data_IF_518076832561
#
_entry.id   IF_518076832561
#
_cell.length_a   1.000
_cell.length_b   1.000
_cell.length_c   1.000
_cell.angle_alpha   90.00
_cell.angle_beta   90.00
_cell.angle_gamma   90.00
#
_symmetry.space_group_name_H-M   'P 1'
#
loop_
_entity.id
_entity.type
_entity.pdbx_description
1 polymer ?
#
# COMPACT_ATOMS: atom_id res chain seq x y z
N UNK A 1 14.58 27.71 -2.78
CA UNK A 1 14.52 26.38 -2.20
C UNK A 1 13.47 26.12 -3.37
N UNK A 2 13.79 24.62 -3.42
CA UNK A 2 12.59 23.77 -4.94
C UNK A 2 11.25 23.96 -4.48
N UNK A 3 10.58 24.22 -5.59
CA UNK A 3 8.97 24.02 -5.13
C UNK A 3 8.52 22.73 -4.30
N UNK A 4 9.06 21.69 -4.79
CA UNK A 4 8.64 20.25 -3.97
C UNK A 4 9.00 20.42 -2.64
N UNK A 5 10.07 20.83 -2.22
CA UNK A 5 10.75 20.84 -0.57
C UNK A 5 9.83 21.53 -0.32
N UNK A 6 9.48 22.72 -0.69
CA UNK A 6 8.13 23.76 0.15
C UNK A 6 6.82 23.01 0.45
N UNK A 7 6.73 22.12 -0.50
CA UNK A 7 5.15 21.97 -0.83
C UNK A 7 5.37 20.89 0.22
N UNK A 8 6.76 19.64 0.64
CA UNK A 8 6.77 18.89 1.49
C UNK A 8 7.08 19.41 2.93
N UNK A 9 7.51 20.51 2.91
CA UNK A 9 7.45 21.25 4.51
C UNK A 9 6.41 21.44 4.86
N UNK A 10 5.23 22.24 3.92
CA UNK A 10 4.03 22.92 4.08
C UNK A 10 2.96 21.68 5.06
N UNK A 11 3.23 20.28 4.41
CA UNK A 11 2.19 19.44 4.31
C UNK A 11 2.68 19.01 5.60
N UNK A 12 4.05 18.49 6.20
CA UNK A 12 4.62 18.19 7.36
C UNK A 12 4.38 18.99 8.19
N UNK A 13 4.98 19.88 8.17
CA UNK A 13 5.24 20.91 9.26
C UNK A 13 4.00 22.10 9.86
N UNK A 14 3.58 22.52 8.71
CA UNK A 14 2.94 23.78 8.79
C UNK A 14 1.53 23.47 8.95
N UNK A 15 1.19 22.48 7.76
CA UNK A 15 -0.37 21.86 7.88
C UNK A 15 -0.83 20.55 9.12
N UNK A 16 0.55 20.06 9.13
CA UNK A 16 0.30 18.85 10.02
C UNK A 16 -0.16 17.33 9.15
N UNK A 17 -0.72 17.60 7.83
CA UNK A 17 -1.51 16.82 7.15
C UNK A 17 -0.79 15.46 7.58
N UNK A 18 0.78 15.42 7.28
CA UNK A 18 1.30 14.25 7.36
C UNK A 18 2.90 14.44 7.83
N UNK A 19 3.01 12.67 9.02
CA UNK A 19 4.40 12.91 9.49
C UNK A 19 5.13 12.83 8.51
N UNK A 20 5.57 12.52 7.90
CA UNK A 20 6.54 12.13 6.90
C UNK A 20 5.85 11.93 5.58
N UNK A 21 6.81 12.33 4.12
CA UNK A 21 6.49 11.80 2.73
C UNK A 21 7.50 11.48 1.99
N UNK A 22 8.04 10.64 1.47
CA UNK A 22 8.47 10.20 0.15
C UNK A 22 8.12 10.24 -0.96
N UNK A 23 8.53 11.03 -2.35
CA UNK A 23 7.91 11.04 -3.34
C UNK A 23 9.30 11.15 -4.78
N UNK A 24 8.79 10.39 -5.36
CA UNK A 24 9.52 9.57 -6.75
C UNK A 24 8.67 9.58 -7.95
N UNK A 25 9.40 10.53 -8.93
CA UNK A 25 8.62 11.35 -10.05
C UNK A 25 9.23 10.98 -11.25
N UNK A 26 9.14 11.15 -12.62
CA UNK A 26 10.10 11.12 -13.57
C UNK A 26 9.17 10.41 -14.88
N UNK A 27 10.55 10.37 -15.29
CA UNK A 27 9.95 9.47 -17.16
C UNK A 27 10.95 7.96 -16.81
N UNK A 28 10.85 7.21 -17.90
CA UNK A 28 11.41 5.90 -17.82
C UNK A 28 13.08 6.04 -18.07
N UNK A 29 13.73 7.12 -17.90
CA UNK A 29 14.96 7.68 -18.42
C UNK A 29 15.61 8.62 -17.25
N UNK A 30 14.68 9.44 -16.53
CA UNK A 30 15.01 10.40 -15.73
C UNK A 30 14.08 10.38 -14.43
N UNK A 31 14.49 9.80 -13.41
CA UNK A 31 13.72 10.13 -11.79
C UNK A 31 14.25 11.35 -10.86
N UNK A 32 13.70 11.89 -10.22
CA UNK A 32 14.22 12.60 -9.39
C UNK A 32 12.92 11.86 -7.61
N UNK A 33 13.72 12.28 -6.79
CA UNK A 33 13.15 11.60 -5.28
C UNK A 33 13.56 12.60 -4.28
N UNK A 34 12.64 12.69 -3.69
CA UNK A 34 12.94 13.79 -2.38
C UNK A 34 11.56 13.26 -1.10
N UNK A 35 12.69 13.38 -0.01
CA UNK A 35 11.52 12.88 1.44
C UNK A 35 11.46 14.03 2.40
N UNK A 36 10.82 14.27 3.07
CA UNK A 36 10.73 15.15 4.13
C UNK A 36 9.98 14.35 5.42
N UNK A 37 10.14 15.54 6.53
CA UNK A 37 9.73 14.91 7.72
C UNK A 37 9.75 13.55 8.43
N UNK A 38 8.81 13.07 9.35
CA UNK A 38 9.38 12.05 10.24
C UNK A 38 8.66 10.81 9.82
N UNK A 39 9.40 9.46 10.06
CA UNK A 39 9.00 8.08 9.52
C UNK A 39 7.88 7.83 10.85
N UNK A 40 8.00 8.18 12.29
CA UNK A 40 7.20 8.01 13.06
C UNK A 40 7.28 9.24 14.21
N UNK A 41 6.12 9.74 15.08
CA UNK A 41 5.92 10.48 16.16
C UNK A 41 5.49 9.83 17.21
N UNK A 42 4.89 8.95 17.31
CA UNK A 42 4.23 8.02 18.59
C UNK A 42 4.50 7.06 18.54
N UNK A 43 4.75 6.17 19.49
CA UNK A 43 4.32 4.79 19.42
C UNK A 43 3.94 4.29 21.12
N UNK A 44 3.20 3.22 21.12
CA UNK A 44 2.83 2.12 22.12
C UNK A 44 3.41 1.84 23.30
N UNK A 45 3.57 2.11 24.21
CA UNK A 45 4.42 1.45 25.35
C UNK A 45 3.45 0.30 25.84
N UNK A 46 4.25 -0.53 26.88
CA UNK A 46 4.08 -1.79 27.44
C UNK A 46 2.20 -2.03 27.77
N UNK A 47 1.99 -0.51 27.84
CA UNK A 47 0.43 -0.60 28.92
C UNK A 47 -0.70 0.00 27.44
N UNK A 48 -0.25 -0.07 26.44
CA UNK A 48 -1.04 -0.19 25.15
C UNK A 48 -1.57 1.73 25.12
N UNK A 49 -0.47 2.39 25.49
CA UNK A 49 -0.27 3.75 25.76
C UNK A 49 -0.02 4.87 24.17
N UNK A 50 -0.41 5.31 23.87
CA UNK A 50 0.65 6.41 22.99
C UNK A 50 1.55 7.18 23.46
N UNK A 51 2.65 7.29 23.54
CA UNK A 51 3.59 8.01 24.06
C UNK A 51 4.36 8.92 22.79
N UNK A 52 5.45 10.02 22.85
CA UNK A 52 6.26 10.75 22.15
C UNK A 52 7.18 9.74 21.36
N UNK A 53 7.27 9.18 20.47
CA UNK A 53 8.71 8.60 19.81
C UNK A 53 8.85 9.27 18.17
N UNK A 54 9.78 10.29 18.14
CA UNK A 54 10.13 10.80 17.14
C UNK A 54 11.18 10.17 16.25
N UNK A 55 11.12 9.84 15.63
CA UNK A 55 12.66 9.45 14.18
C UNK A 55 11.98 10.06 12.83
N UNK A 56 13.23 10.50 12.66
CA UNK A 56 13.68 10.73 10.89
C UNK A 56 13.25 10.04 9.99
N UNK A 57 12.73 10.37 8.75
CA UNK A 57 12.86 9.71 8.12
C UNK A 57 13.82 9.56 7.03
N UNK A 58 14.32 8.20 7.12
CA UNK A 58 15.78 8.27 6.51
C UNK A 58 15.52 8.10 5.14
N UNK A 59 16.77 7.67 4.10
CA UNK A 59 16.47 7.14 2.88
C UNK A 59 15.87 5.87 3.03
N UNK A 60 16.25 4.92 3.75
CA UNK A 60 16.13 3.65 3.66
C UNK A 60 15.31 3.09 4.70
N UNK A 61 13.44 3.91 5.03
CA UNK A 61 12.68 3.58 5.55
C UNK A 61 11.65 3.15 4.75
N UNK A 62 11.00 2.02 5.28
CA UNK A 62 10.46 1.25 4.92
C UNK A 62 9.05 1.59 5.32
N UNK A 63 7.89 1.33 4.05
CA UNK A 63 6.39 2.05 3.85
C UNK A 63 6.19 0.42 4.02
N UNK A 64 4.70 0.60 4.60
CA UNK A 64 3.55 -0.27 4.73
C UNK A 64 2.98 0.14 3.14
N UNK A 65 3.17 -1.09 2.50
CA UNK A 65 2.28 -1.29 1.18
C UNK A 65 1.15 -1.08 1.13
N UNK A 66 0.06 -0.75 2.04
CA UNK A 66 -1.17 -0.87 2.16
C UNK A 66 -1.73 -1.61 0.73
N UNK A 67 -2.91 -0.96 0.17
CA UNK A 67 -3.30 -1.26 -1.07
C UNK A 67 -2.36 -1.63 -1.83
N UNK A 68 -1.61 -1.32 -1.67
CA UNK A 68 -0.40 -1.76 -3.17
C UNK A 68 -0.39 -2.94 -2.98
N UNK A 69 -0.10 -3.63 -2.00
CA UNK A 69 -0.14 -4.92 -1.94
C UNK A 69 -1.05 -5.76 -2.92
N UNK A 70 -1.87 -5.38 -2.94
CA UNK A 70 -3.33 -6.24 -4.33
C UNK A 70 -2.48 -6.45 -5.57
N UNK A 71 -1.58 -5.38 -6.15
CA UNK A 71 -0.47 -5.38 -7.11
C UNK A 71 0.55 -6.99 -7.49
N UNK A 72 0.73 -7.50 -5.88
CA UNK A 72 0.80 -7.78 -5.75
C UNK A 72 0.71 -9.72 -5.48
N UNK A 73 -0.78 -9.55 -5.17
CA UNK A 73 -1.30 -10.57 -5.26
C UNK A 73 -2.37 -10.80 -6.60
N UNK A 74 -2.35 -9.55 -7.43
CA UNK A 74 -2.92 -9.88 -8.61
C UNK A 74 -1.74 -10.26 -9.62
N UNK A 75 -0.71 -10.36 -9.45
CA UNK A 75 0.30 -10.87 -10.05
C UNK A 75 0.13 -12.32 -9.69
N UNK A 76 0.46 -12.46 -8.71
CA UNK A 76 0.50 -14.02 -8.02
C UNK A 76 -0.32 -15.24 -8.69
N UNK A 77 -1.70 -14.47 -8.51
CA UNK A 77 -2.56 -15.06 -9.07
C UNK A 77 -2.65 -15.67 -10.73
N UNK A 78 -2.27 -14.20 -11.25
CA UNK A 78 -1.86 -14.83 -12.75
C UNK A 78 -0.79 -15.47 -12.83
N UNK A 79 0.19 -15.54 -12.34
CA UNK A 79 1.55 -16.84 -11.97
C UNK A 79 0.46 -17.91 -12.04
N UNK A 80 -0.36 -18.15 -11.32
CA UNK A 80 -1.19 -19.25 -11.03
C UNK A 80 -2.01 -19.96 -11.57
N UNK A 81 -2.56 -18.88 -12.80
CA UNK A 81 -3.55 -19.06 -14.19
C UNK A 81 -2.89 -19.62 -15.08
N UNK A 82 -1.60 -19.05 -14.95
CA UNK A 82 -0.27 -19.55 -16.57
C UNK A 82 0.30 -20.76 -15.96
N UNK A 83 0.09 -21.26 -14.50
CA UNK A 83 0.91 -22.72 -14.15
C UNK A 83 -0.64 -23.46 -14.52
N UNK A 84 -1.49 -23.16 -14.78
CA UNK A 84 -2.72 -24.04 -14.68
C UNK A 84 -3.49 -24.64 -13.65
N UNK A 85 -3.18 -24.06 -12.52
CA UNK A 85 -3.14 -24.20 -11.29
C UNK A 85 -4.04 -23.00 -10.80
N UNK A 86 -5.03 -22.64 -11.39
CA UNK A 86 -6.20 -21.71 -10.98
C UNK A 86 -6.70 -21.13 -12.18
N UNK A 87 -8.06 -20.87 -12.22
CA UNK A 87 -8.81 -20.34 -13.36
C UNK A 87 -9.48 -18.98 -13.06
N UNK A 88 -9.93 -18.15 -13.95
CA UNK A 88 -10.08 -16.71 -13.72
C UNK A 88 -11.87 -16.89 -13.17
N UNK A 89 -12.47 -17.82 -13.98
CA UNK A 89 -13.78 -18.35 -13.95
C UNK A 89 -14.13 -19.18 -13.15
N UNK A 90 -13.47 -19.57 -11.98
CA UNK A 90 -13.71 -20.22 -10.75
C UNK A 90 -14.49 -19.46 -9.89
N UNK A 91 -15.31 -19.62 -9.34
CA UNK A 91 -16.13 -19.01 -8.21
C UNK A 91 -15.22 -19.13 -7.08
N UNK A 92 -14.59 -18.21 -6.33
CA UNK A 92 -14.10 -18.16 -5.07
C UNK A 92 -14.79 -18.62 -3.73
N UNK A 93 -16.47 -19.56 -3.99
CA UNK A 93 -17.03 -20.17 -2.92
C UNK A 93 -16.27 -22.15 -3.08
N UNK A 94 -15.43 -22.10 -4.34
CA UNK A 94 -15.23 -23.40 -4.60
C UNK A 94 -12.94 -23.67 -4.29
N UNK A 95 -12.98 -22.06 -3.99
CA UNK A 95 -11.38 -22.17 -3.84
C UNK A 95 -11.08 -22.32 -2.09
N UNK A 96 -12.30 -21.89 -1.14
CA UNK A 96 -11.91 -21.72 0.40
C UNK A 96 -13.28 -21.85 0.64
N UNK A 97 -13.84 -22.74 1.73
CA UNK A 97 -14.69 -22.85 2.70
C UNK A 97 -15.55 -21.60 3.53
N UNK A 98 -14.47 -20.71 3.62
CA UNK A 98 -15.23 -19.49 4.32
C UNK A 98 -15.90 -18.23 3.67
N UNK A 99 -15.84 -18.41 2.06
CA UNK A 99 -16.28 -17.99 0.90
C UNK A 99 -17.15 -18.69 0.54
N UNK A 100 -18.28 -20.13 1.27
CA UNK A 100 -18.95 -21.07 0.45
C UNK A 100 -20.42 -19.95 0.22
N UNK A 101 -20.59 -18.92 0.50
CA UNK A 101 -22.00 -18.09 0.22
C UNK A 101 -21.74 -17.21 -1.20
N UNK A 102 -20.36 -17.22 -1.49
CA UNK A 102 -20.11 -15.97 -2.57
C UNK A 102 -20.33 -17.17 -3.98
N UNK A 103 -21.39 -18.01 -4.33
CA UNK A 103 -21.26 -18.75 -5.15
C UNK A 103 -20.98 -18.66 -6.99
N UNK A 104 -21.36 -16.66 -7.06
CA UNK A 104 -21.24 -16.41 -8.21
C UNK A 104 -20.15 -15.17 -8.24
N UNK A 105 -19.45 -14.90 -7.42
CA UNK A 105 -18.06 -14.50 -7.30
C UNK A 105 -16.83 -15.19 -7.91
N UNK A 106 -16.66 -15.24 -9.19
CA UNK A 106 -15.54 -15.65 -9.39
C UNK A 106 -14.03 -14.84 -9.00
N UNK A 107 -13.20 -15.89 -9.46
CA UNK A 107 -11.90 -14.54 -9.02
C UNK A 107 -11.32 -13.96 -10.09
N UNK A 108 -11.74 -13.67 -11.57
CA UNK A 108 -11.76 -12.35 -12.39
C UNK A 108 -12.86 -11.30 -11.67
N UNK A 109 -13.59 -12.12 -10.61
CA UNK A 109 -14.63 -10.57 -10.20
C UNK A 109 -13.93 -10.35 -9.02
N UNK A 110 -12.99 -10.71 -8.48
CA UNK A 110 -12.24 -9.91 -7.18
C UNK A 110 -10.79 -9.47 -7.32
N UNK A 111 -10.32 -9.73 -8.52
CA UNK A 111 -9.32 -9.21 -8.86
C UNK A 111 -9.51 -8.15 -9.81
N UNK A 112 -10.87 -8.00 -10.23
CA UNK A 112 -10.97 -6.65 -11.14
C UNK A 112 -11.66 -5.68 -10.54
N UNK A 113 -11.82 -5.80 -9.28
CA UNK A 113 -12.78 -5.33 -8.08
C UNK A 113 -14.07 -4.82 -8.73
N UNK A 114 -14.59 -5.81 -9.21
CA UNK A 114 -16.67 -6.15 -9.81
C UNK A 114 -17.14 -6.67 -8.94
N UNK A 115 -16.51 -7.49 -7.54
CA UNK A 115 -17.23 -8.78 -6.53
C UNK A 115 -17.69 -7.29 -5.68
N UNK A 116 -19.30 -7.16 -5.69
CA UNK A 116 -19.98 -6.35 -4.57
C UNK A 116 -20.15 -7.28 -4.10
N UNK A 117 -19.38 -6.90 -2.81
CA UNK A 117 -19.30 -7.78 -1.40
C UNK A 117 -19.95 -6.54 -0.42
#
# INVERSE_FOLDING_TARGET
MDTLQSNLHFLCDESRMLCGMAVAFGTPTQSETARYGRAQEVTLNDAGRFIPRVRPLEANALFDLASLTKLFTAVLAMMLVEHGRLALDVPVSRLDSRFEHLTDVTVADVLSFRACL
#
